data_IF_540509009163
#
_entry.id   IF_540509009163
#
_cell.length_a   1.000
_cell.length_b   1.000
_cell.length_c   1.000
_cell.angle_alpha   90.00
_cell.angle_beta   90.00
_cell.angle_gamma   90.00
#
_symmetry.space_group_name_H-M   'P 1'
#
loop_
_entity.id
_entity.type
_entity.pdbx_description
1 polymer ?
#
# COMPACT_ATOMS: atom_id res chain seq x y z
N UNK A 1 3.10 -18.45 28.35
CA UNK A 1 3.19 -18.36 29.75
C UNK A 1 2.92 -17.17 29.89
N UNK A 2 2.58 -16.43 31.23
CA UNK A 2 2.21 -15.43 31.50
C UNK A 2 3.57 -14.69 32.40
N UNK A 3 3.75 -13.71 32.48
CA UNK A 3 5.16 -13.11 33.45
C UNK A 3 4.46 -13.60 34.80
N UNK A 4 5.64 -13.80 35.75
CA UNK A 4 5.08 -14.38 37.03
C UNK A 4 5.97 -13.37 37.97
N UNK A 5 6.86 -12.66 37.31
CA UNK A 5 7.77 -11.32 37.96
C UNK A 5 7.93 -10.42 36.80
N UNK A 6 8.49 -9.20 37.46
CA UNK A 6 8.83 -8.16 36.49
C UNK A 6 10.34 -8.02 35.92
N UNK A 7 9.84 -8.07 34.19
CA UNK A 7 10.71 -8.21 33.10
C UNK A 7 11.74 -6.80 32.76
N UNK A 8 12.83 -6.93 32.24
CA UNK A 8 13.63 -5.48 32.23
C UNK A 8 13.73 -6.03 30.72
N UNK A 9 12.41 -5.42 29.96
CA UNK A 9 12.29 -5.58 28.61
C UNK A 9 13.42 -4.85 27.37
N UNK A 10 13.98 -5.60 26.81
CA UNK A 10 14.43 -4.29 26.04
C UNK A 10 14.12 -3.22 25.04
N UNK A 11 14.41 -2.43 24.77
CA UNK A 11 13.83 -1.47 23.85
C UNK A 11 14.94 -1.09 22.50
N UNK A 12 14.42 -0.62 21.90
CA UNK A 12 15.50 -0.09 20.84
C UNK A 12 14.24 1.53 19.93
N UNK A 13 14.99 2.35 19.49
CA UNK A 13 14.95 2.81 19.32
C UNK A 13 13.80 3.69 18.22
N UNK A 14 14.20 2.50 17.24
CA UNK A 14 13.43 2.40 15.81
C UNK A 14 13.97 3.35 14.72
N UNK A 15 14.37 4.03 14.74
CA UNK A 15 14.95 4.55 13.65
C UNK A 15 15.96 3.99 12.51
N UNK A 16 17.03 3.33 13.68
CA UNK A 16 18.02 2.72 12.75
C UNK A 16 17.71 1.53 12.75
N UNK A 17 17.67 0.53 12.09
CA UNK A 17 17.49 -1.10 12.21
C UNK A 17 18.74 -1.57 11.74
N UNK A 18 18.69 -2.59 11.87
CA UNK A 18 19.97 -3.87 11.54
C UNK A 18 19.65 -4.93 10.66
N UNK A 19 19.30 -5.08 9.53
CA UNK A 19 18.33 -5.94 8.89
C UNK A 19 18.52 -7.29 8.50
N UNK A 20 18.79 -8.29 8.36
CA UNK A 20 19.06 -9.66 7.78
C UNK A 20 19.13 -8.86 6.30
N UNK A 21 20.24 -8.75 5.55
CA UNK A 21 19.92 -9.04 3.87
C UNK A 21 19.91 -10.21 3.34
N UNK A 22 19.17 -10.19 1.80
CA UNK A 22 19.14 -10.66 0.83
C UNK A 22 20.75 -10.73 0.06
N UNK A 23 20.59 -11.80 -0.76
CA UNK A 23 21.85 -12.08 -1.30
C UNK A 23 22.22 -11.03 -2.39
N UNK A 24 22.45 -9.63 -2.32
CA UNK A 24 22.31 -8.76 -2.94
C UNK A 24 23.41 -7.78 -2.35
N UNK A 25 23.77 -6.95 -3.15
CA UNK A 25 24.52 -5.58 -2.69
C UNK A 25 23.60 -4.49 -2.93
N UNK A 26 24.25 -3.84 -1.64
CA UNK A 26 23.75 -2.48 -1.55
C UNK A 26 23.79 -1.89 -1.12
N UNK A 27 24.05 -0.65 -2.46
CA UNK A 27 24.92 0.42 -1.48
C UNK A 27 23.87 1.63 -0.48
N UNK A 28 25.14 2.59 -0.11
CA UNK A 28 24.92 3.43 0.75
C UNK A 28 24.00 4.91 0.02
N UNK A 29 22.55 5.53 0.65
CA UNK A 29 21.89 6.41 0.45
C UNK A 29 20.87 5.18 -0.61
N UNK A 30 20.94 3.91 -1.04
CA UNK A 30 19.97 3.52 -1.43
C UNK A 30 18.36 2.67 -0.83
N UNK A 31 17.47 3.25 -1.55
CA UNK A 31 15.83 2.77 -1.27
C UNK A 31 16.56 1.06 -0.71
N UNK A 32 15.71 0.65 0.23
CA UNK A 32 15.91 -0.41 1.31
C UNK A 32 14.32 -1.11 1.45
N UNK A 33 13.73 -1.91 0.59
CA UNK A 33 12.72 -2.49 1.05
C UNK A 33 13.02 -4.22 1.45
N UNK A 34 11.88 -4.36 2.63
CA UNK A 34 11.98 -6.04 2.33
C UNK A 34 11.10 -6.71 2.29
N UNK A 35 11.25 -8.20 1.32
CA UNK A 35 10.85 -9.23 0.16
C UNK A 35 10.36 -9.67 0.76
N UNK A 36 8.97 -10.57 0.49
CA UNK A 36 8.25 -11.76 1.17
C UNK A 36 9.17 -12.61 1.66
N UNK A 37 10.36 -13.06 1.32
CA UNK A 37 10.50 -13.84 2.25
C UNK A 37 11.68 -13.30 3.52
N UNK A 38 11.14 -12.20 3.45
CA UNK A 38 11.47 -11.23 5.20
C UNK A 38 12.99 -10.49 5.29
N UNK A 39 13.79 -10.74 4.11
CA UNK A 39 15.13 -9.90 4.05
C UNK A 39 14.93 -8.85 3.16
N UNK A 40 15.55 -8.00 3.73
CA UNK A 40 16.28 -6.59 3.22
C UNK A 40 16.62 -6.62 1.88
N UNK A 41 16.34 -5.74 0.97
CA UNK A 41 16.52 -5.87 -0.52
C UNK A 41 16.89 -4.20 -0.84
N UNK A 42 17.74 -4.16 -1.78
CA UNK A 42 17.40 -2.99 -2.74
C UNK A 42 15.75 -2.97 -3.31
N UNK A 43 15.65 -1.71 -3.62
CA UNK A 43 14.60 -0.86 -4.23
C UNK A 43 14.54 -1.56 -5.69
N UNK A 44 13.69 -2.14 -6.23
CA UNK A 44 13.56 -3.07 -7.68
C UNK A 44 12.38 -2.97 -8.54
N UNK A 45 12.20 -2.63 -9.48
CA UNK A 45 10.68 -3.55 -9.91
C UNK A 45 10.15 -4.45 -9.83
N UNK A 46 9.06 -4.77 -8.57
CA UNK A 46 9.11 -5.86 -7.96
C UNK A 46 7.77 -5.67 -6.92
N UNK A 47 6.74 -6.52 -7.07
CA UNK A 47 5.61 -6.78 -6.28
C UNK A 47 6.02 -7.12 -4.79
N UNK A 48 5.34 -7.31 -3.91
CA UNK A 48 5.23 -8.04 -2.30
C UNK A 48 6.36 -7.22 -1.64
N UNK A 49 6.88 -6.25 -2.15
CA UNK A 49 8.24 -5.54 -1.60
C UNK A 49 7.63 -4.64 -0.46
N UNK A 50 8.21 -4.63 0.92
CA UNK A 50 7.87 -3.04 1.31
C UNK A 50 8.73 -2.00 1.99
N UNK A 51 7.93 -1.65 1.72
CA UNK A 51 9.76 -0.18 1.86
C UNK A 51 9.62 -0.15 3.46
N UNK A 52 11.04 0.23 3.70
CA UNK A 52 11.89 0.48 5.08
C UNK A 52 12.05 1.97 5.14
N UNK A 53 13.07 2.43 4.49
CA UNK A 53 13.77 3.55 4.24
C UNK A 53 14.78 3.53 3.35
N UNK A 54 16.42 4.25 4.06
CA UNK A 54 17.17 4.51 3.04
C UNK A 54 18.63 3.44 4.05
N UNK A 55 19.23 2.66 3.14
CA UNK A 55 20.36 2.29 3.45
C UNK A 55 21.56 3.73 4.08
N UNK A 56 22.43 3.09 5.19
CA UNK A 56 23.57 4.12 5.68
C UNK A 56 24.52 3.50 5.39
N UNK A 57 24.69 2.30 5.32
CA UNK A 57 25.98 1.74 4.48
C UNK A 57 26.17 1.40 3.26
N UNK A 58 26.86 0.66 2.46
CA UNK A 58 27.27 -0.04 1.69
C UNK A 58 27.45 -1.31 2.10
N UNK A 59 26.67 -2.02 2.13
CA UNK A 59 26.94 -3.88 2.03
C UNK A 59 26.85 -4.64 0.91
N UNK A 60 28.00 -5.57 0.75
CA UNK A 60 27.58 -6.74 -0.24
C UNK A 60 27.91 -7.88 0.16
N UNK A 61 26.26 -8.69 -0.18
CA UNK A 61 26.10 -10.21 0.24
C UNK A 61 25.58 -11.00 -1.05
N UNK A 62 26.64 -9.96 -2.56
CA UNK A 62 26.01 -11.10 -3.51
C UNK A 62 26.47 -12.63 -3.35
N UNK A 63 27.50 -12.56 -3.14
CA UNK A 63 28.17 -13.84 -3.16
C UNK A 63 28.41 -14.78 -1.93
N UNK A 64 26.75 -14.10 -0.77
CA UNK A 64 26.37 -14.99 0.08
C UNK A 64 25.01 -15.51 0.13
N UNK A 65 24.62 -15.99 1.29
CA UNK A 65 23.24 -16.45 1.50
C UNK A 65 22.70 -15.44 1.97
N UNK A 66 20.99 -15.66 1.66
CA UNK A 66 20.11 -14.56 2.58
C UNK A 66 20.44 -14.94 3.99
N UNK A 67 20.70 -13.71 4.66
CA UNK A 67 20.87 -13.26 6.18
C UNK A 67 22.54 -13.49 6.50
N UNK A 68 23.26 -13.70 5.72
CA UNK A 68 24.73 -13.48 6.22
C UNK A 68 25.77 -12.65 6.38
N UNK A 69 24.94 -11.87 5.97
CA UNK A 69 24.79 -10.12 6.25
C UNK A 69 23.99 -9.41 6.70
N UNK A 70 24.42 -7.94 7.69
CA UNK A 70 23.11 -7.68 7.74
C UNK A 70 23.34 -5.84 7.26
N UNK A 71 22.22 -5.16 7.22
CA UNK A 71 22.34 -4.16 6.73
C UNK A 71 21.25 -2.53 7.41
N UNK A 72 22.85 -1.46 7.89
CA UNK A 72 22.15 -0.31 8.75
C UNK A 72 20.89 0.10 7.92
N UNK A 73 19.28 0.23 8.27
CA UNK A 73 18.89 0.65 7.41
C UNK A 73 17.68 1.76 8.52
N UNK A 74 18.01 3.11 7.86
CA UNK A 74 17.25 4.42 8.75
C UNK A 74 15.79 5.14 7.78
N UNK A 75 14.76 5.09 9.23
CA UNK A 75 13.46 4.75 8.65
C UNK A 75 12.73 6.03 9.38
N UNK A 76 11.43 6.19 9.42
CA UNK A 76 11.18 7.11 10.07
C UNK A 76 11.29 8.50 9.60
N UNK A 77 12.06 9.33 8.40
CA UNK A 77 12.28 10.31 7.76
C UNK A 77 11.55 10.13 6.34
N UNK A 78 11.35 11.13 6.16
CA UNK A 78 11.38 11.60 4.52
C UNK A 78 12.50 11.70 3.96
N UNK A 79 12.97 10.92 2.83
CA UNK A 79 13.91 10.60 1.95
C UNK A 79 13.75 11.68 0.57
N UNK A 80 14.62 11.74 -0.02
CA UNK A 80 14.40 12.28 -1.68
C UNK A 80 15.11 11.65 -2.46
N UNK A 81 14.36 10.84 -3.38
CA UNK A 81 14.70 9.85 -4.10
C UNK A 81 14.54 10.52 -6.11
N UNK A 82 15.15 10.49 -6.98
CA UNK A 82 15.37 10.68 -8.30
C UNK A 82 13.74 10.22 -8.73
N UNK A 83 12.87 11.00 -9.60
CA UNK A 83 11.78 11.01 -10.44
C UNK A 83 12.29 10.85 -11.37
N UNK A 84 10.89 9.66 -11.99
CA UNK A 84 10.93 8.71 -12.99
C UNK A 84 11.11 9.60 -14.23
N UNK A 85 11.32 9.24 -15.27
CA UNK A 85 11.62 9.52 -16.39
C UNK A 85 10.96 9.04 -17.13
N UNK A 86 10.01 7.98 -17.15
CA UNK A 86 8.63 7.31 -18.03
C UNK A 86 7.56 7.48 -17.44
N UNK A 87 7.37 7.89 -15.75
CA UNK A 87 6.06 8.13 -15.11
C UNK A 87 6.31 9.38 -13.90
N UNK A 88 6.60 10.50 -14.69
CA UNK A 88 7.50 11.43 -13.61
C UNK A 88 6.40 12.43 -12.92
N UNK A 89 6.21 12.13 -11.47
CA UNK A 89 5.61 12.77 -10.47
C UNK A 89 5.58 14.18 -10.89
N UNK A 90 4.35 14.77 -10.75
CA UNK A 90 4.34 16.49 -11.11
C UNK A 90 3.51 16.92 -9.92
N UNK A 91 3.61 18.22 -9.71
CA UNK A 91 2.78 19.34 -8.93
C UNK A 91 1.18 18.63 -8.44
N UNK A 92 0.67 18.19 -9.27
CA UNK A 92 -0.90 17.26 -9.26
C UNK A 92 -0.52 15.75 -7.97
N UNK A 93 0.28 15.00 -8.10
CA UNK A 93 0.54 14.38 -7.31
C UNK A 93 0.91 14.15 -5.88
N UNK A 94 1.47 15.81 -5.30
CA UNK A 94 1.58 15.97 -3.95
C UNK A 94 0.41 15.33 -2.89
N UNK A 95 0.90 14.28 -1.91
CA UNK A 95 0.01 13.68 -1.30
C UNK A 95 -0.02 12.19 -1.46
N UNK A 96 -0.01 12.24 -2.87
CA UNK A 96 -0.66 10.87 -3.32
C UNK A 96 0.75 9.93 -3.10
N UNK A 97 0.29 8.45 -3.34
CA UNK A 97 1.42 7.25 -3.23
C UNK A 97 2.02 7.19 -4.31
N UNK A 98 3.32 7.17 -4.34
CA UNK A 98 4.48 6.89 -5.37
C UNK A 98 5.12 5.47 -4.98
N UNK A 99 5.81 4.72 -6.01
CA UNK A 99 6.28 3.40 -6.15
C UNK A 99 7.24 3.18 -6.44
N UNK A 100 8.08 2.47 -5.99
CA UNK A 100 9.66 1.70 -5.65
C UNK A 100 9.85 0.82 -7.51
N UNK A 101 10.61 2.15 -8.49
CA UNK A 101 11.16 1.48 -9.84
C UNK A 101 12.78 0.89 -9.44
N UNK A 102 13.13 1.53 -8.74
CA UNK A 102 14.60 0.91 -8.91
C UNK A 102 15.34 1.22 -7.51
N UNK A 103 16.32 0.85 -7.23
CA UNK A 103 16.86 1.44 -5.90
C UNK A 103 17.54 3.41 -5.44
N UNK A 104 17.09 3.88 -6.43
CA UNK A 104 17.29 5.39 -6.16
C UNK A 104 15.85 6.40 -6.74
N UNK A 105 15.06 5.64 -7.33
CA UNK A 105 13.99 6.16 -8.45
C UNK A 105 12.50 6.11 -7.95
N UNK A 106 11.72 6.75 -7.86
CA UNK A 106 10.25 6.59 -7.29
C UNK A 106 9.34 7.30 -8.70
N UNK A 107 7.88 6.06 -9.11
CA UNK A 107 7.33 6.34 -10.17
C UNK A 107 5.85 6.82 -9.31
N UNK A 108 5.28 7.76 -10.39
CA UNK A 108 3.73 8.27 -10.12
C UNK A 108 2.99 7.06 -9.81
N UNK A 109 3.18 6.01 -11.21
CA UNK A 109 1.97 4.37 -11.30
C UNK A 109 2.94 3.48 -10.70
N UNK A 110 2.08 2.65 -10.14
CA UNK A 110 2.59 0.80 -9.98
C UNK A 110 2.96 0.50 -11.46
N UNK A 111 2.92 0.89 -12.65
CA UNK A 111 3.03 0.52 -13.64
C UNK A 111 2.41 -1.23 -13.89
N UNK A 112 1.42 -0.76 -13.95
CA UNK A 112 0.43 -1.78 -14.27
C UNK A 112 0.21 -3.40 -12.78
N UNK A 113 0.31 -2.79 -11.84
CA UNK A 113 0.63 -3.29 -10.90
C UNK A 113 2.08 -4.33 -10.60
N UNK A 114 3.05 -3.52 -11.22
CA UNK A 114 4.33 -4.41 -11.26
C UNK A 114 5.33 -3.83 -10.09
N UNK A 115 5.19 -2.66 -9.49
CA UNK A 115 6.10 -1.59 -8.36
C UNK A 115 5.10 -2.10 -7.15
N UNK A 116 5.87 -1.61 -6.06
CA UNK A 116 5.55 -2.21 -4.99
C UNK A 116 5.50 -0.69 -4.59
N UNK A 117 4.44 -0.28 -3.66
CA UNK A 117 4.59 1.10 -2.92
C UNK A 117 6.19 1.62 -1.98
N UNK A 118 6.16 3.16 -2.39
CA UNK A 118 7.89 3.78 -1.07
C UNK A 118 7.23 4.50 -0.56
N UNK A 119 6.23 5.30 -0.67
CA UNK A 119 5.48 6.18 0.61
C UNK A 119 4.80 7.33 -0.12
N UNK A 120 4.62 8.08 1.01
CA UNK A 120 3.38 9.33 0.13
C UNK A 120 4.29 10.56 -0.26
N UNK A 121 4.10 11.19 -1.24
CA UNK A 121 5.05 12.02 -1.68
C UNK A 121 4.40 13.57 -1.05
N UNK A 122 5.68 14.19 -0.26
CA UNK A 122 5.17 14.98 0.75
C UNK A 122 5.87 16.55 0.15
N UNK A 123 6.76 16.02 -0.82
CA UNK A 123 7.56 17.35 -1.65
C UNK A 123 8.07 16.92 -3.11
N UNK A 124 8.17 18.18 -3.94
CA UNK A 124 8.41 17.98 -5.12
C UNK A 124 9.32 18.92 -5.64
N UNK A 125 10.54 18.48 -6.21
CA UNK A 125 11.55 19.46 -6.29
C UNK A 125 12.42 19.25 -7.55
N UNK A 126 13.48 20.01 -8.10
CA UNK A 126 13.52 20.53 -9.29
C UNK A 126 14.62 19.19 -9.49
N UNK A 127 15.23 18.13 -8.25
CA UNK A 127 16.37 17.67 -8.50
C UNK A 127 15.84 16.44 -7.41
N UNK A 128 14.47 16.38 -6.99
CA UNK A 128 13.98 14.98 -6.53
C UNK A 128 12.55 15.10 -5.86
N UNK A 129 12.11 14.03 -5.49
CA UNK A 129 10.53 13.87 -4.90
C UNK A 129 10.79 13.19 -3.10
N UNK A 130 10.65 14.21 -2.78
CA UNK A 130 10.75 13.92 -1.04
C UNK A 130 9.25 12.94 -0.86
N UNK A 131 9.87 11.57 -0.26
CA UNK A 131 8.61 10.81 0.44
C UNK A 131 8.95 10.08 1.52
N UNK A 132 7.75 10.62 2.45
CA UNK A 132 7.47 10.09 3.27
C UNK A 132 7.20 8.39 3.51
N UNK A 133 7.51 7.56 4.91
CA UNK A 133 7.45 6.13 5.23
C UNK A 133 5.91 6.28 4.74
N UNK A 134 5.39 5.11 4.44
CA UNK A 134 3.80 4.77 4.56
C UNK A 134 3.82 4.30 6.09
N UNK A 135 3.00 4.94 6.73
CA UNK A 135 2.19 4.45 7.87
C UNK A 135 1.29 3.59 6.93
N UNK A 136 0.91 2.35 6.98
CA UNK A 136 0.07 1.35 6.17
C UNK A 136 -0.99 2.35 5.20
N UNK A 137 -0.76 1.60 3.90
CA UNK A 137 -1.21 2.89 2.56
C UNK A 137 -2.71 2.66 2.63
N UNK A 138 -3.46 3.96 2.58
CA UNK A 138 -4.48 3.95 2.50
C UNK A 138 -4.99 4.36 1.36
N UNK A 139 -5.90 3.62 0.28
CA UNK A 139 -5.72 3.36 -0.58
C UNK A 139 -7.83 4.18 -0.96
N UNK A 140 -8.20 5.06 -1.17
CA UNK A 140 -9.25 5.71 -1.37
C UNK A 140 -9.76 5.98 -2.83
N UNK A 141 -10.67 5.33 -3.19
CA UNK A 141 -11.77 5.79 -4.24
C UNK A 141 -13.49 6.16 -3.99
N UNK A 142 -14.29 6.76 -4.85
CA UNK A 142 -15.33 7.31 -4.87
C UNK A 142 -16.30 6.71 -6.55
N UNK A 143 -16.89 6.05 -6.21
CA UNK A 143 -17.72 6.07 -7.90
C UNK A 143 -18.97 6.30 -7.24
N UNK A 144 -19.93 6.42 -8.79
CA UNK A 144 -21.71 6.95 -8.22
C UNK A 144 -21.79 5.10 -9.31
N UNK A 145 -22.64 4.88 -7.97
CA UNK A 145 -23.31 3.30 -8.34
C UNK A 145 -24.41 3.10 -8.15
N UNK A 146 -25.30 2.73 -9.62
CA UNK A 146 -26.57 2.31 -10.13
C UNK A 146 -26.73 1.00 -9.99
N UNK A 147 -27.28 0.00 -8.37
CA UNK A 147 -27.84 -1.14 -8.54
C UNK A 147 -28.74 -1.04 -9.33
N UNK A 148 -29.30 -1.84 -10.01
CA UNK A 148 -30.79 -2.36 -10.98
C UNK A 148 -31.60 -3.33 -9.06
N UNK A 149 -33.10 -2.91 -9.66
CA UNK A 149 -33.66 -3.31 -8.61
C UNK A 149 -33.27 -4.46 -8.67
N UNK A 150 -33.41 -5.27 -7.21
CA UNK A 150 -32.48 -6.32 -6.37
C UNK A 150 -34.01 -6.96 -5.93
N UNK A 151 -34.24 -8.34 -6.50
CA UNK A 151 -35.12 -9.28 -6.08
C UNK A 151 -34.79 -10.05 -4.83
N UNK A 152 -36.14 -9.81 -3.94
CA UNK A 152 -35.70 -10.25 -2.56
C UNK A 152 -35.18 -11.19 -2.33
N UNK A 153 -34.38 -11.41 -0.86
CA UNK A 153 -32.88 -12.41 -0.40
C UNK A 153 -31.98 -12.34 -1.66
N UNK A 154 -31.90 -11.60 -3.05
CA UNK A 154 -31.04 -11.55 -4.29
C UNK A 154 -30.05 -10.35 -3.45
N UNK A 155 -29.02 -10.55 -4.43
CA UNK A 155 -27.72 -9.18 -4.53
C UNK A 155 -27.28 -9.31 -5.87
N UNK A 156 -26.93 -8.08 -5.72
CA UNK A 156 -26.36 -7.59 -6.93
C UNK A 156 -24.84 -7.06 -6.63
N UNK A 157 -23.64 -7.07 -7.73
CA UNK A 157 -22.52 -6.26 -7.70
C UNK A 157 -21.93 -5.49 -8.32
N UNK A 158 -21.50 -4.50 -8.02
CA UNK A 158 -20.59 -3.07 -8.93
C UNK A 158 -19.12 -2.69 -8.05
N UNK A 159 -18.29 -2.32 -8.95
CA UNK A 159 -17.35 -2.18 -9.14
C UNK A 159 -16.54 -1.13 -8.84
N UNK A 160 -15.84 -1.01 -8.18
CA UNK A 160 -14.51 0.44 -7.81
C UNK A 160 -13.54 0.28 -8.30
N UNK A 161 -12.56 1.01 -9.06
CA UNK A 161 -11.40 0.56 -9.55
C UNK A 161 -10.76 1.75 -8.32
N UNK A 162 -9.93 0.46 -7.98
CA UNK A 162 -8.41 1.10 -6.68
C UNK A 162 -7.30 0.86 -7.06
N UNK A 163 -6.96 1.61 -7.85
CA UNK A 163 -5.38 0.90 -8.26
C UNK A 163 -4.35 0.95 -7.20
N UNK A 164 -3.60 -0.09 -7.04
CA UNK A 164 -3.21 -0.77 -5.72
C UNK A 164 -3.63 -1.85 -5.01
N UNK A 165 -4.87 -1.64 -5.30
CA UNK A 165 -5.41 -2.50 -4.44
C UNK A 165 -5.43 -4.27 -4.59
N UNK A 166 -5.11 -4.92 -3.67
CA UNK A 166 -4.86 -6.40 -3.92
C UNK A 166 -6.00 -7.52 -2.71
N UNK A 167 -6.31 -8.27 -3.40
CA UNK A 167 -7.18 -9.54 -2.90
C UNK A 167 -6.26 -9.54 -1.27
N UNK A 168 -7.48 -9.61 -0.63
CA UNK A 168 -7.22 -9.64 1.07
C UNK A 168 -6.93 -8.96 1.76
N UNK A 169 -6.58 -7.10 1.26
CA UNK A 169 -6.64 -6.46 1.57
C UNK A 169 -7.94 -6.04 2.10
N UNK A 170 -8.24 -5.09 3.64
CA UNK A 170 -9.04 -4.93 3.98
C UNK A 170 -9.47 -3.71 3.58
N UNK A 171 -11.27 -3.71 3.68
CA UNK A 171 -11.87 -2.50 3.07
C UNK A 171 -12.88 -2.09 4.14
N UNK A 172 -12.97 -0.69 4.08
CA UNK A 172 -13.54 0.33 4.49
C UNK A 172 -14.85 0.85 3.17
N UNK A 173 -15.80 0.74 3.97
CA UNK A 173 -16.97 1.03 3.02
C UNK A 173 -17.91 2.13 3.08
N UNK A 174 -17.71 3.96 2.69
CA UNK A 174 -18.50 4.61 3.50
C UNK A 174 -19.58 4.74 2.25
N UNK A 175 -21.15 4.54 3.30
CA UNK A 175 -22.73 4.69 2.55
C UNK A 175 -22.78 6.07 2.47
N UNK A 176 -23.62 6.78 1.44
CA UNK A 176 -23.90 7.61 1.20
C UNK A 176 -24.97 8.54 2.17
N UNK A 177 -25.45 9.26 2.28
CA UNK A 177 -25.93 9.45 3.54
C UNK A 177 -27.09 9.28 4.34
N UNK A 178 -28.03 8.88 3.19
CA UNK A 178 -29.49 7.93 3.54
C UNK A 178 -28.88 7.20 2.39
N UNK A 179 -28.34 5.80 2.63
CA UNK A 179 -28.44 4.51 1.68
C UNK A 179 -29.88 3.46 2.34
N UNK A 180 -30.49 3.20 1.03
CA UNK A 180 -31.88 2.50 0.52
C UNK A 180 -32.01 1.94 2.08
N UNK A 181 -32.77 1.82 2.57
CA UNK A 181 -33.90 0.82 3.48
C UNK A 181 -33.88 -0.38 3.19
N UNK A 182 -33.31 -1.04 3.60
CA UNK A 182 -33.65 -2.77 3.25
C UNK A 182 -32.36 -3.09 2.72
N UNK A 183 -31.61 -2.89 2.01
CA UNK A 183 -30.39 -3.11 1.51
C UNK A 183 -29.40 -3.42 2.65
N UNK A 184 -28.23 -4.26 2.64
CA UNK A 184 -27.23 -4.53 3.21
C UNK A 184 -25.84 -4.18 2.47
N UNK A 185 -24.86 -3.37 2.61
CA UNK A 185 -24.18 -2.86 1.64
C UNK A 185 -22.66 -3.87 2.10
N UNK A 186 -21.61 -4.51 1.58
CA UNK A 186 -20.67 -4.71 1.80
C UNK A 186 -19.63 -4.61 1.08
N UNK A 187 -18.39 -4.34 0.96
CA UNK A 187 -17.28 -4.14 0.02
C UNK A 187 -16.04 -5.04 0.17
N UNK A 188 -15.55 -5.47 -0.26
CA UNK A 188 -14.14 -6.30 -0.57
C UNK A 188 -13.25 -6.13 -2.19
N UNK A 189 -11.97 -6.39 -1.60
CA UNK A 189 -11.46 -6.28 -3.10
C UNK A 189 -11.32 -7.34 -3.63
N UNK A 190 -12.29 -7.76 -5.19
CA UNK A 190 -12.07 -9.14 -5.47
C UNK A 190 -11.44 -9.02 -6.92
N UNK A 191 -10.64 -8.31 -7.21
CA UNK A 191 -9.21 -8.94 -7.73
C UNK A 191 -8.37 -7.45 -7.40
N UNK A 192 -7.10 -7.36 -8.45
CA UNK A 192 -6.24 -6.84 -8.44
C UNK A 192 -6.75 -4.81 -8.70
N UNK A 193 -6.84 -4.00 -8.06
CA UNK A 193 -7.35 -2.99 -8.68
C UNK A 193 -8.42 -2.62 -8.47
N UNK A 194 -9.16 -3.34 -7.98
CA UNK A 194 -10.68 -3.54 -8.09
C UNK A 194 -11.44 -4.13 -6.82
N UNK A 195 -12.23 -3.12 -5.93
CA UNK A 195 -13.24 -2.78 -5.36
C UNK A 195 -14.78 -3.74 -5.63
N UNK A 196 -15.13 -4.73 -5.13
CA UNK A 196 -16.81 -4.99 -5.11
C UNK A 196 -17.21 -4.68 -4.23
N UNK A 197 -18.62 -3.73 -4.78
CA UNK A 197 -19.47 -2.80 -3.82
C UNK A 197 -21.15 -3.90 -4.11
N UNK A 198 -21.43 -5.09 -2.94
CA UNK A 198 -22.03 -5.83 -3.19
C UNK A 198 -23.08 -5.05 -2.27
N UNK A 199 -24.66 -5.26 -2.56
CA UNK A 199 -25.79 -4.81 -2.38
C UNK A 199 -26.53 -5.79 -2.38
N UNK A 200 -27.33 -5.93 -1.08
CA UNK A 200 -28.25 -7.54 -0.44
C UNK A 200 -29.48 -6.85 0.04
N UNK A 201 -30.70 -7.16 -0.85
CA UNK A 201 -31.61 -7.15 -0.73
C UNK A 201 -31.92 -7.66 0.63
N UNK A 202 -32.36 -7.61 1.83
CA UNK A 202 -33.01 -8.03 2.95
C UNK A 202 -34.02 -8.03 3.42
N UNK A 203 -34.91 -7.72 2.30
CA UNK A 203 -36.53 -7.60 2.85
C UNK A 203 -37.72 -8.58 2.01
N UNK A 204 -38.24 -8.81 1.77
CA UNK A 204 -39.11 -10.03 1.26
C UNK A 204 -39.74 -9.75 -0.07
N UNK A 205 -39.52 -8.13 -0.40
CA UNK A 205 -40.06 -7.59 -1.89
C UNK A 205 -38.55 -6.99 -2.34
N UNK A 206 -39.17 -7.15 -4.05
CA UNK A 206 -37.72 -6.45 -5.02
C UNK A 206 -37.65 -4.85 -4.55
N UNK A 207 -36.39 -4.62 -4.44
CA UNK A 207 -35.79 -3.11 -3.69
C UNK A 207 -34.66 -2.60 -4.68
N UNK A 208 -35.30 -1.17 -5.16
CA UNK A 208 -34.33 -0.46 -6.29
C UNK A 208 -33.74 0.42 -5.41
N UNK A 209 -32.17 0.52 -5.38
CA UNK A 209 -31.37 1.42 -4.75
C UNK A 209 -31.59 2.58 -5.38
N UNK A 210 -31.36 3.48 -5.11
CA UNK A 210 -31.55 4.73 -5.42
C UNK A 210 -29.87 5.02 -5.96
N UNK A 211 -29.43 5.34 -6.90
CA UNK A 211 -28.17 5.40 -7.26
C UNK A 211 -27.16 6.65 -6.77
N UNK A 212 -26.14 6.25 -6.30
CA UNK A 212 -25.51 7.23 -4.94
C UNK A 212 -24.19 7.19 -5.51
N UNK A 213 -23.66 7.98 -4.82
CA UNK A 213 -21.89 7.86 -4.56
C UNK A 213 -21.77 7.39 -3.24
N UNK A 214 -20.62 6.11 -3.39
CA UNK A 214 -19.85 5.18 -2.78
C UNK A 214 -18.10 5.42 -2.69
N UNK A 215 -17.71 5.58 -1.44
CA UNK A 215 -16.52 5.55 -1.21
C UNK A 215 -15.73 4.43 -0.63
N UNK A 216 -14.91 4.10 -1.17
CA UNK A 216 -13.86 2.69 -0.35
C UNK A 216 -12.54 2.98 0.00
N UNK A 217 -12.36 2.79 0.95
CA UNK A 217 -10.72 2.87 1.38
C UNK A 217 -10.22 1.73 2.13
N UNK A 218 -9.47 0.78 1.21
CA UNK A 218 -8.34 0.22 0.98
C UNK A 218 -7.36 0.15 1.69
N UNK A 219 -7.40 -0.40 3.24
CA UNK A 219 -5.94 -0.53 4.19
C UNK A 219 -5.30 -1.89 3.29
N UNK A 220 -3.76 -1.60 2.87
CA UNK A 220 -2.98 -2.86 2.82
C UNK A 220 -2.24 -3.77 4.29
N UNK A 221 -2.35 -4.51 3.64
CA UNK A 221 -2.42 -5.98 4.78
C UNK A 221 -1.22 -6.05 4.92
#
# INVERSE_FOLDING_TARGET
MALVADRNTQMKDGELLSLPLAAVKVFGGAIVAVNSSGYATKGQAATGMTYIGRAEEQVDNSGGSAGDKKILVRRGKDFKWKNSATSAITQADLGKICYIEDDETVSKTDQAGTLSAAGTIVGIESDGIWVAEVGKARLTATAALDFPSINAAASADLTISVPGAAVNDSVSLGLPAAPTAGIMFRAFVSAANTVTVRATNITGSPVDPVSATYRVTVIKT
#
